data_IF_068842164251
#
_entry.id   IF_068842164251
#
_cell.length_a   1.000
_cell.length_b   1.000
_cell.length_c   1.000
_cell.angle_alpha   90.00
_cell.angle_beta   90.00
_cell.angle_gamma   90.00
#
_symmetry.space_group_name_H-M   'P 1'
#
loop_
_entity.id
_entity.type
_entity.pdbx_description
1 polymer ?
#
# COMPACT_ATOMS: atom_id res chain seq x y z
N UNK A 1 2.08 -18.47 5.47
CA UNK A 1 1.77 -16.89 5.67
C UNK A 1 0.55 -16.90 6.82
N UNK A 2 0.66 -15.40 7.32
CA UNK A 2 -0.40 -15.03 8.34
C UNK A 2 -0.23 -13.29 8.01
N UNK A 3 -1.52 -12.89 8.06
CA UNK A 3 -1.49 -11.41 7.42
C UNK A 3 -2.57 -10.67 8.35
N UNK A 4 -1.97 -9.68 9.31
CA UNK A 4 -3.03 -9.12 10.47
C UNK A 4 -2.77 -7.65 9.75
N UNK A 5 -3.56 -7.13 10.92
CA UNK A 5 -3.70 -5.10 10.74
C UNK A 5 -2.07 -5.24 11.44
N UNK A 6 -1.75 -3.52 11.31
CA UNK A 6 -0.96 -2.84 12.28
C UNK A 6 -1.00 -2.38 13.47
N UNK A 7 -0.91 -3.10 14.39
CA UNK A 7 -1.07 -2.71 15.76
C UNK A 7 0.44 -2.01 16.34
N UNK A 8 0.44 -1.52 17.65
CA UNK A 8 1.17 -0.33 17.35
C UNK A 8 2.41 -1.45 18.36
N UNK A 9 2.52 -2.65 18.42
CA UNK A 9 3.39 -3.53 18.68
C UNK A 9 4.31 -4.20 17.71
N UNK A 10 3.97 -3.61 16.27
CA UNK A 10 4.46 -4.06 14.95
C UNK A 10 5.12 -2.69 14.67
N UNK A 11 4.89 -1.41 15.44
CA UNK A 11 5.14 -0.12 14.57
C UNK A 11 6.79 -0.14 14.24
N UNK A 12 7.67 -0.69 15.23
CA UNK A 12 8.90 -0.71 14.90
C UNK A 12 9.24 -1.22 13.27
N UNK A 13 9.11 -2.26 13.84
CA UNK A 13 9.06 -3.32 12.74
C UNK A 13 8.32 -2.88 11.36
N UNK A 14 7.33 -2.12 11.17
CA UNK A 14 6.83 -1.82 10.05
C UNK A 14 7.33 -0.44 9.94
N UNK A 15 7.86 -0.11 10.58
CA UNK A 15 8.60 1.69 10.06
C UNK A 15 9.73 0.86 8.88
N UNK A 16 10.64 -0.21 10.12
CA UNK A 16 11.82 -0.61 8.96
C UNK A 16 11.45 -1.23 7.57
N UNK A 17 10.17 -1.74 7.51
CA UNK A 17 10.22 -2.27 5.94
C UNK A 17 9.58 -0.65 5.29
N UNK A 18 9.12 -0.02 6.04
CA UNK A 18 8.19 1.24 5.13
C UNK A 18 9.97 1.81 4.39
N UNK A 19 10.97 2.02 5.55
CA UNK A 19 12.46 2.53 4.80
C UNK A 19 12.60 1.76 4.03
N UNK A 20 12.91 0.67 3.88
CA UNK A 20 13.45 -0.33 3.06
C UNK A 20 12.51 0.16 1.34
N UNK A 21 11.52 -0.02 1.56
CA UNK A 21 10.31 0.40 0.34
C UNK A 21 10.82 1.82 -0.23
N UNK A 22 11.36 3.10 0.83
CA UNK A 22 11.66 4.01 0.07
C UNK A 22 12.88 4.19 -0.52
N UNK A 23 13.74 3.65 0.72
CA UNK A 23 15.30 3.08 -0.03
C UNK A 23 15.42 2.72 -1.26
N UNK A 24 14.29 1.55 -1.91
CA UNK A 24 14.04 0.92 -3.21
C UNK A 24 13.73 1.70 -4.40
N UNK A 25 12.73 2.64 -3.85
CA UNK A 25 11.65 3.54 -4.85
C UNK A 25 12.73 4.55 -5.10
N UNK A 26 11.89 5.66 -6.39
CA UNK A 26 12.33 6.67 -6.46
C UNK A 26 12.04 7.53 -5.74
N UNK A 27 11.23 7.62 -4.06
CA UNK A 27 11.35 8.43 -3.25
C UNK A 27 12.21 8.03 -2.29
N UNK A 28 13.66 7.84 -2.20
CA UNK A 28 14.62 7.92 -1.41
C UNK A 28 14.97 8.62 -0.80
N UNK A 29 14.55 9.83 -1.58
CA UNK A 29 15.31 11.23 -0.76
C UNK A 29 14.14 11.70 0.35
N UNK A 30 12.55 11.02 0.25
CA UNK A 30 11.56 11.25 0.97
C UNK A 30 11.94 10.66 2.21
N UNK A 31 12.48 11.36 3.48
CA UNK A 31 12.54 10.70 4.75
C UNK A 31 10.97 10.41 5.64
N UNK A 32 11.34 8.97 5.78
CA UNK A 32 10.07 8.19 6.92
C UNK A 32 10.01 8.65 8.05
N UNK A 33 8.93 9.04 8.46
CA UNK A 33 8.36 9.66 10.12
C UNK A 33 7.46 8.82 11.01
N UNK A 34 8.10 7.80 11.84
CA UNK A 34 7.80 6.86 12.35
C UNK A 34 6.29 7.24 13.16
N UNK A 35 6.27 8.74 14.07
CA UNK A 35 5.20 9.80 14.14
C UNK A 35 3.85 9.74 13.36
N UNK A 36 4.42 9.95 12.21
CA UNK A 36 3.27 10.54 11.03
C UNK A 36 2.69 9.06 10.95
N UNK A 37 3.40 7.87 10.90
CA UNK A 37 2.83 7.06 10.66
C UNK A 37 1.67 6.16 11.16
N UNK A 38 1.95 6.27 12.59
CA UNK A 38 1.29 5.64 13.68
C UNK A 38 -0.21 6.64 13.79
N UNK A 39 0.08 7.93 13.64
CA UNK A 39 -0.91 9.09 13.44
C UNK A 39 -2.22 8.70 12.52
N UNK A 40 -1.45 8.05 10.98
CA UNK A 40 -2.62 7.88 10.13
C UNK A 40 -3.12 6.90 10.15
N UNK A 41 -2.65 5.26 10.97
CA UNK A 41 -2.69 4.34 10.96
C UNK A 41 -3.69 4.47 12.20
N UNK A 42 -3.85 5.46 13.11
CA UNK A 42 -4.65 5.59 14.27
C UNK A 42 -6.29 6.30 13.69
N UNK A 43 -6.68 6.71 12.41
CA UNK A 43 -7.60 7.08 11.75
C UNK A 43 -8.36 5.74 11.44
N UNK A 44 -9.42 5.64 11.72
CA UNK A 44 -10.28 4.59 11.39
C UNK A 44 -10.55 4.09 9.47
N UNK A 45 -10.41 5.34 9.08
CA UNK A 45 -10.84 5.13 7.75
C UNK A 45 -9.44 4.70 6.88
N UNK A 46 -8.01 4.29 7.96
CA UNK A 46 -6.92 4.00 7.11
C UNK A 46 -6.71 2.93 7.69
N UNK A 47 -5.94 1.79 6.89
CA UNK A 47 -5.70 0.70 7.12
C UNK A 47 -4.16 0.36 6.97
N UNK A 48 -3.43 -0.75 7.53
CA UNK A 48 -2.11 -1.36 7.09
C UNK A 48 -2.97 -2.84 6.78
N UNK A 49 -2.50 -3.69 6.32
CA UNK A 49 -2.38 -5.37 6.48
C UNK A 49 -1.02 -5.59 6.35
N UNK A 50 -0.57 -6.21 7.19
CA UNK A 50 1.30 -7.14 6.86
C UNK A 50 1.45 -8.75 6.82
N UNK A 51 1.73 -8.44 5.93
CA UNK A 51 2.37 -9.75 6.16
C UNK A 51 3.55 -10.75 6.65
N UNK A 52 3.39 -11.74 7.22
CA UNK A 52 4.11 -12.54 8.25
C UNK A 52 4.51 -13.38 7.85
N UNK A 53 5.37 -13.82 8.10
CA UNK A 53 6.31 -15.18 7.49
C UNK A 53 7.33 -15.36 8.96
N UNK A 54 7.17 -16.48 9.25
CA UNK A 54 8.34 -16.84 10.48
C UNK A 54 8.17 -16.07 11.99
N UNK A 55 6.95 -15.02 11.73
CA UNK A 55 6.35 -13.65 12.64
C UNK A 55 7.37 -12.78 12.64
N UNK A 56 7.81 -12.59 10.99
CA UNK A 56 8.33 -11.46 10.66
C UNK A 56 7.66 -10.42 9.51
N UNK A 57 7.47 -9.52 9.13
CA UNK A 57 7.24 -9.01 8.04
C UNK A 57 7.92 -9.13 6.79
N UNK A 58 7.14 -9.34 5.78
CA UNK A 58 7.92 -9.73 4.91
C UNK A 58 6.91 -8.81 3.48
N UNK A 59 5.69 -8.06 3.92
CA UNK A 59 5.12 -7.66 2.67
C UNK A 59 3.86 -6.64 3.61
N UNK A 60 3.62 -5.27 2.62
CA UNK A 60 2.29 -5.05 3.46
C UNK A 60 1.63 -3.84 2.52
N UNK A 61 0.42 -3.96 2.37
CA UNK A 61 -0.38 -3.06 1.85
C UNK A 61 -1.35 -2.23 2.30
N UNK A 62 -0.95 -0.77 2.43
CA UNK A 62 -1.96 0.41 3.25
C UNK A 62 -2.58 1.07 2.36
N UNK A 63 -3.72 1.21 2.90
CA UNK A 63 -4.96 2.19 2.03
C UNK A 63 -5.54 3.30 2.80
N UNK A 64 -6.68 3.67 2.23
CA UNK A 64 -7.38 5.43 3.08
C UNK A 64 -8.80 5.31 2.18
N UNK A 65 -9.68 5.21 3.07
CA UNK A 65 -11.03 5.55 2.58
C UNK A 65 -10.79 7.32 2.46
N UNK A 66 -11.90 7.76 0.84
CA UNK A 66 -11.59 9.34 0.66
C UNK A 66 -12.81 9.20 -0.25
N UNK A 67 -12.99 10.65 -0.52
CA UNK A 67 -14.25 10.54 -1.84
C UNK A 67 -13.52 11.46 -2.32
N UNK A 68 -14.31 11.78 -3.70
CA UNK A 68 -14.16 12.43 -4.63
C UNK A 68 -14.16 14.05 -4.56
N UNK A 69 -13.77 15.25 -4.81
CA UNK A 69 -13.74 16.57 -4.17
C UNK A 69 -15.60 16.89 -4.78
N UNK A 70 -15.81 16.45 -5.81
CA UNK A 70 -17.27 17.07 -6.59
C UNK A 70 -18.39 15.52 -6.32
N UNK A 71 -17.88 14.25 -5.44
CA UNK A 71 -18.90 13.69 -5.73
C UNK A 71 -18.73 12.93 -4.28
N UNK A 72 -19.80 12.30 -3.65
CA UNK A 72 -20.00 11.21 -2.10
C UNK A 72 -19.60 10.26 -2.23
N UNK A 73 -19.10 9.93 -3.57
CA UNK A 73 -18.64 8.30 -3.96
C UNK A 73 -17.65 8.32 -3.69
N UNK A 74 -17.56 7.09 -2.40
CA UNK A 74 -16.62 6.85 -1.84
C UNK A 74 -15.15 5.60 -2.08
N UNK A 75 -14.22 6.28 -2.33
CA UNK A 75 -13.30 5.37 -2.83
C UNK A 75 -11.85 4.74 -2.04
N UNK A 76 -11.51 3.65 -2.01
CA UNK A 76 -10.36 3.35 -1.30
C UNK A 76 -8.72 3.28 -2.33
N UNK A 77 -7.98 4.21 -1.86
CA UNK A 77 -6.85 4.24 -2.72
C UNK A 77 -5.51 3.28 -1.66
N UNK A 78 -4.89 2.78 -2.21
CA UNK A 78 -3.34 2.29 -1.44
C UNK A 78 -2.77 3.79 -1.16
N UNK A 79 -1.68 3.52 -0.13
CA UNK A 79 -0.96 4.36 0.39
C UNK A 79 0.53 3.75 0.31
N UNK A 80 0.97 2.67 0.06
CA UNK A 80 1.91 2.19 -0.14
C UNK A 80 1.45 0.60 -0.31
N UNK A 81 2.00 -0.01 -1.60
CA UNK A 81 2.21 -1.62 -1.52
C UNK A 81 3.54 -1.92 -1.48
N UNK A 82 4.05 -3.03 -0.67
CA UNK A 82 5.55 -3.18 -1.00
C UNK A 82 5.72 -5.22 -0.45
N UNK A 83 6.49 -6.12 -1.24
CA UNK A 83 6.67 -7.27 -0.89
C UNK A 83 8.62 -7.64 -0.80
N UNK A 84 9.22 -7.77 0.66
CA UNK A 84 10.58 -8.14 -0.09
C UNK A 84 10.67 -8.98 -0.99
N UNK A 85 11.92 -8.47 -1.63
CA UNK A 85 11.99 -8.95 -3.10
C UNK A 85 12.40 -10.19 -2.92
N UNK A 86 12.78 -11.45 -2.04
CA UNK A 86 12.47 -12.81 -1.31
C UNK A 86 11.34 -13.25 -1.59
N UNK A 87 10.13 -12.85 -1.81
CA UNK A 87 9.28 -13.15 -1.28
C UNK A 87 8.02 -12.65 -2.67
N UNK A 88 8.85 -11.74 -3.56
CA UNK A 88 8.20 -11.30 -4.71
C UNK A 88 7.68 -12.72 -6.13
N UNK A 89 6.78 -13.04 -6.28
CA UNK A 89 6.37 -13.79 -7.28
C UNK A 89 6.09 -15.02 -6.62
N UNK A 90 5.39 -14.63 -5.26
CA UNK A 90 4.57 -15.83 -4.52
C UNK A 90 3.12 -15.26 -4.11
N UNK A 91 2.45 -15.91 -3.31
CA UNK A 91 1.04 -15.71 -2.95
C UNK A 91 0.79 -14.14 -2.19
N UNK A 92 1.98 -13.48 -1.63
CA UNK A 92 1.62 -12.56 -0.55
C UNK A 92 1.40 -11.20 -1.15
N UNK A 93 1.84 -11.07 -3.00
CA UNK A 93 0.79 -9.53 -3.78
C UNK A 93 -0.67 -9.90 -3.59
N UNK A 94 -0.71 -11.17 -3.95
CA UNK A 94 -2.13 -11.43 -4.18
C UNK A 94 -3.35 -11.34 -2.87
N UNK A 95 -2.70 -11.93 -1.61
CA UNK A 95 -3.30 -12.03 -0.52
C UNK A 95 -3.47 -10.93 -0.04
N UNK A 96 -2.56 -9.68 -0.39
CA UNK A 96 -2.77 -8.21 0.35
C UNK A 96 -3.65 -7.57 -0.11
N UNK A 97 -3.94 -7.71 -1.70
CA UNK A 97 -4.51 -6.95 -2.46
C UNK A 97 -6.34 -7.59 -2.14
N UNK A 98 -6.09 -8.68 -1.87
CA UNK A 98 -7.39 -9.16 -1.59
C UNK A 98 -7.94 -8.60 -0.42
N UNK A 99 -7.28 -8.76 0.55
CA UNK A 99 -7.42 -8.44 1.72
C UNK A 99 -7.88 -6.88 1.90
N UNK A 100 -7.08 -5.81 1.01
CA UNK A 100 -7.61 -4.76 0.98
C UNK A 100 -8.73 -4.35 0.36
N UNK A 101 -9.40 -5.20 -0.54
CA UNK A 101 -10.62 -5.51 -1.12
C UNK A 101 -11.33 -5.76 -0.17
N UNK A 102 -11.29 -6.63 0.25
CA UNK A 102 -12.40 -6.74 1.61
C UNK A 102 -12.87 -5.94 2.45
N UNK A 103 -11.81 -5.00 2.93
CA UNK A 103 -11.86 -4.05 3.86
C UNK A 103 -12.47 -2.94 3.48
N UNK A 104 -12.13 -2.52 1.97
CA UNK A 104 -12.73 -1.69 0.86
C UNK A 104 -13.91 -1.85 1.28
N UNK A 105 -14.87 -3.21 0.70
CA UNK A 105 -16.00 -3.48 0.72
C UNK A 105 -17.12 -3.39 2.09
N UNK A 106 -16.10 -3.57 3.08
CA UNK A 106 -16.85 -3.39 4.55
C UNK A 106 -16.68 -1.72 4.34
N UNK A 107 -16.10 -0.70 4.20
CA UNK A 107 -16.11 0.51 4.21
C UNK A 107 -17.26 0.91 3.29
N UNK A 108 -17.72 0.05 2.56
CA UNK A 108 -19.26 1.05 1.63
C UNK A 108 -18.39 1.64 0.54
N UNK A 109 -17.11 1.36 0.55
CA UNK A 109 -16.62 2.12 -0.93
C UNK A 109 -17.01 1.19 -2.06
N UNK A 110 -16.89 2.28 -3.50
CA UNK A 110 -17.12 1.29 -4.57
C UNK A 110 -15.96 1.30 -5.50
N UNK A 111 -15.17 1.66 -5.24
CA UNK A 111 -13.88 1.73 -5.74
C UNK A 111 -13.00 1.44 -5.58
N UNK A 112 -12.27 0.86 -5.71
CA UNK A 112 -10.69 0.77 -5.06
C UNK A 112 -9.28 0.86 -5.96
N UNK A 113 -8.68 1.87 -5.62
CA UNK A 113 -7.83 2.31 -6.74
C UNK A 113 -6.20 1.89 -6.68
N UNK A 114 -5.21 1.14 -7.09
CA UNK A 114 -4.33 1.19 -6.72
C UNK A 114 -3.34 1.55 -7.63
N UNK A 115 -2.24 1.95 -7.67
CA UNK A 115 -1.14 2.78 -8.16
C UNK A 115 -0.27 2.26 -8.22
N UNK A 116 1.13 2.32 -9.03
CA UNK A 116 2.54 2.45 -9.20
C UNK A 116 3.33 3.58 -8.93
N UNK A 117 3.81 4.10 -7.89
CA UNK A 117 4.06 5.15 -8.12
C UNK A 117 5.94 5.39 -7.67
N UNK A 118 6.32 4.17 -7.81
CA UNK A 118 7.79 3.82 -7.17
C UNK A 118 9.02 3.65 -8.18
N UNK A 119 8.09 3.78 -9.56
CA UNK A 119 9.51 3.72 -10.42
C UNK A 119 9.36 2.43 -10.89
N UNK A 120 9.42 1.08 -9.80
CA UNK A 120 10.00 -0.05 -10.45
C UNK A 120 9.04 -1.11 -11.11
N UNK A 121 9.31 -1.65 -12.12
CA UNK A 121 8.87 -2.65 -12.80
C UNK A 121 7.12 -2.58 -12.38
N UNK A 122 7.06 -1.28 -13.49
CA UNK A 122 5.89 -0.65 -13.95
C UNK A 122 4.76 -1.36 -14.84
N UNK A 123 5.79 -2.27 -15.96
CA UNK A 123 4.88 -3.45 -16.82
C UNK A 123 4.34 -4.11 -16.35
N UNK A 124 5.39 -4.63 -15.13
CA UNK A 124 5.01 -6.45 -14.16
C UNK A 124 3.98 -6.24 -13.29
N UNK A 125 3.79 -4.73 -12.67
CA UNK A 125 2.70 -4.35 -11.94
C UNK A 125 1.76 -3.93 -12.57
N UNK A 126 1.61 -3.15 -13.79
CA UNK A 126 0.19 -3.07 -14.64
C UNK A 126 -0.30 -4.55 -14.66
N UNK A 127 0.17 -5.46 -15.33
CA UNK A 127 0.22 -7.20 -16.02
C UNK A 127 -0.31 -7.70 -14.52
N UNK A 128 0.14 -7.16 -13.71
CA UNK A 128 -0.08 -7.88 -12.21
C UNK A 128 -1.97 -7.55 -11.99
N UNK A 129 -2.02 -6.28 -11.46
CA UNK A 129 -3.20 -5.74 -11.54
C UNK A 129 -4.48 -5.64 -12.72
N UNK A 130 -4.26 -5.42 -13.92
CA UNK A 130 -5.01 -6.45 -14.68
C UNK A 130 -5.78 -7.85 -14.90
N UNK A 131 -4.41 -8.57 -14.27
CA UNK A 131 -4.64 -10.06 -13.88
C UNK A 131 -6.15 -9.90 -12.93
N UNK A 132 -6.08 -9.11 -12.00
CA UNK A 132 -7.12 -8.90 -10.83
C UNK A 132 -8.44 -8.09 -11.47
N UNK A 133 -8.63 -7.90 -12.87
CA UNK A 133 -9.48 -7.14 -12.81
C UNK A 133 -9.55 -5.59 -12.83
N UNK A 134 -8.44 -5.09 -12.63
CA UNK A 134 -8.22 -3.90 -12.61
C UNK A 134 -7.99 -2.90 -13.60
N UNK A 135 -8.72 -2.07 -14.30
CA UNK A 135 -8.23 -1.30 -15.43
C UNK A 135 -7.83 0.14 -15.19
N UNK A 136 -6.42 -0.13 -15.90
CA UNK A 136 -5.66 1.22 -16.15
C UNK A 136 -5.93 2.58 -16.97
N UNK A 137 -6.36 3.64 -15.75
CA UNK A 137 -7.37 4.87 -16.02
C UNK A 137 -6.23 6.31 -15.77
N UNK A 138 -5.08 6.07 -16.19
CA UNK A 138 -4.07 7.11 -15.74
C UNK A 138 -2.78 6.54 -15.37
N UNK A 139 -2.05 7.67 -15.48
CA UNK A 139 -0.74 7.86 -14.64
C UNK A 139 -0.42 8.94 -13.64
N UNK A 140 0.80 8.94 -13.10
CA UNK A 140 1.46 9.94 -12.20
C UNK A 140 2.36 10.56 -12.91
N UNK A 141 3.20 11.51 -12.69
CA UNK A 141 4.44 12.35 -13.28
C UNK A 141 4.69 12.92 -11.68
N UNK A 142 5.90 13.08 -11.68
CA UNK A 142 6.75 13.94 -10.65
C UNK A 142 7.76 15.05 -11.13
N UNK A 143 7.60 16.15 -10.48
CA UNK A 143 8.51 17.71 -10.91
C UNK A 143 9.11 18.06 -9.09
N UNK A 144 10.26 17.85 -9.16
CA UNK A 144 10.84 18.32 -7.65
C UNK A 144 10.96 19.82 -7.84
N UNK A 145 10.09 20.51 -6.95
CA UNK A 145 10.19 21.94 -6.76
C UNK A 145 11.35 22.44 -5.88
N UNK A 146 11.97 21.54 -4.94
CA UNK A 146 13.30 21.69 -3.70
C UNK A 146 14.69 20.83 -3.99
N UNK A 147 15.16 20.89 -3.67
CA UNK A 147 16.50 19.69 -3.73
C UNK A 147 15.91 19.57 -2.33
#
# INVERSE_FOLDING_TARGET
LIIEKLSENRLDEFFEIVCKMVAESEFFYAKPEKQKILQLFKNPNAVAFLALENNQIVGFISGIVHEYFFSNRKRVSDLGFFVLPEYRGSRVALKLVKLLESWAIEKKAEELHLGQTTGLDIDKTKRFYERLEFKTVGFNTVKHLRE
#
